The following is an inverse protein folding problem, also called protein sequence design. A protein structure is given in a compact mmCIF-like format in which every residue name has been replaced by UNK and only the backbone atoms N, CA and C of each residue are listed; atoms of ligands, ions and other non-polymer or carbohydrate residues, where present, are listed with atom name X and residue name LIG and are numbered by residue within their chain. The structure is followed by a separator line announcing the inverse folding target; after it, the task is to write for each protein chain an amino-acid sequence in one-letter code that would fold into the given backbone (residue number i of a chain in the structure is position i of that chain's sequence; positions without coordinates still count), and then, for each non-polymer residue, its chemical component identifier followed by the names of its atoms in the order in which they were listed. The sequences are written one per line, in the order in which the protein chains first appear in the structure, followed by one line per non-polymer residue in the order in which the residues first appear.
data_IF_595431592956
#
_entry.id   IF_595431592956
#
_cell.length_a   1.000
_cell.length_b   1.000
_cell.length_c   1.000
_cell.angle_alpha   90.00
_cell.angle_beta   90.00
_cell.angle_gamma   90.00
#
_symmetry.space_group_name_H-M   'P 1'
#
loop_
_entity.id
_entity.type
_entity.pdbx_description
1 polymer ?
#
# COMPACT_ATOMS: atom_id res chain seq x y z
N UNK A 1 5.40 36.68 8.40
CA UNK A 1 4.89 35.67 8.86
C UNK A 1 4.50 34.44 7.76
N UNK A 2 5.28 33.99 7.29
CA UNK A 2 5.10 32.83 6.41
C UNK A 2 5.91 31.34 6.43
N UNK A 3 5.47 30.41 7.21
CA UNK A 3 6.55 29.02 7.48
C UNK A 3 5.84 27.85 8.08
N UNK A 4 4.10 28.17 7.74
CA UNK A 4 3.67 26.66 8.19
C UNK A 4 3.77 26.18 7.38
N UNK A 5 4.78 24.76 8.01
CA UNK A 5 5.56 23.88 7.34
C UNK A 5 4.16 22.97 6.83
N UNK A 6 3.54 22.40 5.91
CA UNK A 6 2.74 21.76 6.00
C UNK A 6 3.90 20.96 5.18
N UNK A 7 3.44 19.78 6.43
CA UNK A 7 3.81 18.42 5.64
C UNK A 7 3.45 17.61 4.98
N UNK A 8 4.53 17.20 4.02
CA UNK A 8 3.98 16.10 2.34
C UNK A 8 3.12 14.92 3.24
N UNK A 9 1.52 14.72 2.47
CA UNK A 9 0.71 13.48 2.85
C UNK A 9 0.15 13.84 4.56
N UNK A 10 -0.04 14.51 4.16
CA UNK A 10 -1.50 14.34 5.52
C UNK A 10 -2.18 13.41 6.59
N UNK A 11 -2.61 13.13 7.40
CA UNK A 11 -3.76 12.21 7.76
C UNK A 11 -5.18 12.16 7.01
N UNK A 12 -5.24 11.32 6.59
CA UNK A 12 -6.78 11.36 5.41
C UNK A 12 -7.96 11.66 6.61
N UNK A 13 -8.61 12.43 5.96
CA UNK A 13 -10.04 12.90 6.28
C UNK A 13 -10.95 11.04 7.02
N UNK A 14 -11.18 11.46 8.57
CA UNK A 14 -11.66 9.94 9.17
C UNK A 14 -10.84 9.30 9.73
N UNK A 15 -8.99 9.53 9.88
CA UNK A 15 -8.15 8.55 10.45
C UNK A 15 -8.35 9.44 12.00
N UNK A 16 -8.50 8.21 12.69
CA UNK A 16 -8.47 8.96 14.53
C UNK A 16 -7.05 9.30 14.57
N UNK A 17 -6.22 10.49 14.12
CA UNK A 17 -4.94 10.95 14.15
C UNK A 17 -4.55 11.00 16.23
N UNK A 18 -3.84 10.48 16.58
CA UNK A 18 -3.82 10.22 18.02
C UNK A 18 -3.19 11.81 17.88
N UNK A 19 -3.82 12.79 19.24
CA UNK A 19 -2.97 13.80 19.68
C UNK A 19 -1.78 13.38 19.77
N UNK A 20 -0.76 13.61 18.61
CA UNK A 20 0.86 12.82 18.95
C UNK A 20 2.23 14.08 19.45
N UNK A 21 1.84 14.24 20.65
CA UNK A 21 2.53 15.13 21.85
C UNK A 21 4.31 15.13 21.50
N UNK A 22 4.30 14.25 20.54
CA UNK A 22 5.87 15.02 19.87
C UNK A 22 5.90 15.09 18.69
N UNK A 23 6.34 15.87 17.96
CA UNK A 23 6.80 16.23 16.90
C UNK A 23 7.39 15.27 15.82
N UNK A 24 8.24 13.76 16.62
CA UNK A 24 8.53 12.58 16.06
C UNK A 24 7.60 11.88 15.47
N UNK A 25 6.63 11.75 15.76
CA UNK A 25 5.48 10.67 15.78
C UNK A 25 5.20 11.23 14.32
N UNK A 26 4.36 12.54 14.33
CA UNK A 26 3.74 13.30 13.14
C UNK A 26 5.31 12.93 12.00
N UNK A 27 6.40 13.73 12.30
CA UNK A 27 7.21 12.80 10.81
C UNK A 27 7.56 11.91 10.89
N UNK A 28 7.41 10.55 11.84
CA UNK A 28 7.42 9.30 11.08
C UNK A 28 6.57 9.02 10.78
N UNK A 29 5.09 9.36 10.53
CA UNK A 29 3.53 9.04 10.34
C UNK A 29 3.79 9.67 8.81
N UNK A 30 4.40 11.00 8.73
CA UNK A 30 4.55 11.26 7.19
C UNK A 30 5.34 10.20 6.10
N UNK A 31 6.57 9.95 6.81
CA UNK A 31 7.49 9.05 6.39
C UNK A 31 7.14 7.84 5.86
N UNK A 32 6.20 7.51 6.98
CA UNK A 32 5.44 6.06 6.43
C UNK A 32 4.69 5.57 5.77
N UNK A 33 3.48 6.96 5.33
CA UNK A 33 2.96 7.08 4.59
C UNK A 33 3.70 7.61 2.61
N UNK A 34 4.54 8.11 2.71
CA UNK A 34 5.30 8.65 1.63
C UNK A 34 5.83 7.26 1.12
N UNK A 35 6.22 6.73 2.25
CA UNK A 35 7.04 5.02 2.19
C UNK A 35 6.35 4.16 1.12
N UNK A 36 5.13 3.78 1.70
CA UNK A 36 3.63 3.43 1.31
C UNK A 36 3.11 3.20 0.29
N UNK A 37 2.90 4.62 0.13
CA UNK A 37 2.51 5.45 -1.28
C UNK A 37 3.70 4.83 -2.47
N UNK A 38 5.01 5.56 -1.93
CA UNK A 38 6.11 5.18 -3.08
C UNK A 38 6.23 3.45 -3.35
N UNK A 39 6.16 2.52 -2.45
CA UNK A 39 6.20 1.43 -2.61
C UNK A 39 5.38 0.88 -3.49
N UNK A 40 3.78 1.24 -3.58
CA UNK A 40 2.90 0.75 -4.26
C UNK A 40 2.58 1.40 -5.52
N UNK A 41 3.10 2.69 -5.77
CA UNK A 41 3.00 3.06 -6.71
C UNK A 41 4.75 2.31 -7.86
N UNK A 42 5.32 2.24 -7.34
CA UNK A 42 6.80 1.60 -8.22
C UNK A 42 6.38 -0.21 -8.38
N UNK A 43 5.60 -0.70 -7.69
CA UNK A 43 5.16 -2.24 -7.67
C UNK A 43 4.47 -2.16 -9.02
N UNK A 44 3.46 -1.29 -9.40
CA UNK A 44 2.17 -1.34 -10.66
C UNK A 44 3.08 -0.53 -11.73
N UNK A 45 4.16 -0.33 -11.44
CA UNK A 45 5.01 0.41 -12.88
C UNK A 45 5.66 -0.88 -13.55
N UNK A 46 6.11 -2.20 -12.65
CA UNK A 46 6.53 -3.39 -13.04
C UNK A 46 5.58 -3.67 -14.35
N UNK A 47 5.86 -4.30 -15.26
CA UNK A 47 5.01 -4.40 -16.59
C UNK A 47 4.47 -5.80 -16.36
N UNK A 48 5.81 -7.01 -15.81
CA UNK A 48 5.21 -7.85 -15.79
C UNK A 48 5.72 -8.65 -14.51
N UNK A 49 5.18 -9.49 -13.76
CA UNK A 49 5.75 -9.93 -13.13
C UNK A 49 5.29 -11.89 -13.00
N UNK A 50 6.58 -12.69 -12.70
CA UNK A 50 6.25 -14.26 -12.59
C UNK A 50 5.68 -14.58 -11.46
N UNK A 51 4.87 -15.96 -11.78
CA UNK A 51 4.15 -15.99 -10.06
C UNK A 51 4.95 -16.46 -9.17
N UNK A 52 6.81 -16.94 -9.49
CA UNK A 52 7.58 -16.26 -8.06
C UNK A 52 7.73 -15.14 -7.98
N UNK A 53 7.89 -14.27 -8.86
CA UNK A 53 8.03 -12.89 -8.39
C UNK A 53 6.67 -12.01 -7.40
N UNK A 54 5.68 -12.29 -7.52
CA UNK A 54 4.38 -12.14 -7.91
C UNK A 54 4.01 -12.75 -5.94
N UNK A 55 4.83 -13.57 -5.56
CA UNK A 55 5.03 -14.39 -3.98
C UNK A 55 5.98 -13.12 -3.48
N UNK A 56 6.79 -13.01 -4.24
CA UNK A 56 8.00 -12.48 -3.70
C UNK A 56 7.23 -11.03 -2.91
N UNK A 57 7.01 -10.23 -4.02
CA UNK A 57 6.49 -8.72 -3.87
C UNK A 57 5.23 -8.60 -2.94
N UNK A 58 4.24 -9.96 -2.78
CA UNK A 58 3.35 -9.95 -1.32
C UNK A 58 3.87 -10.27 -0.29
N UNK A 59 5.31 -11.38 -0.36
CA UNK A 59 6.02 -11.61 0.66
C UNK A 59 6.35 -9.66 1.56
N UNK A 60 6.95 -9.49 0.42
CA UNK A 60 7.87 -7.93 0.81
C UNK A 60 6.17 -6.94 1.53
N UNK A 61 5.94 -6.91 0.42
CA UNK A 61 4.10 -6.06 1.57
C UNK A 61 3.60 -6.74 3.00
N UNK A 62 4.20 -8.15 2.95
CA UNK A 62 3.86 -8.18 4.53
C UNK A 62 4.91 -7.75 5.84
N UNK A 63 5.86 -7.97 5.09
CA UNK A 63 7.25 -8.03 6.16
C UNK A 63 7.05 -6.50 6.43
N UNK A 64 6.91 -5.57 5.33
CA UNK A 64 6.49 -3.54 5.19
C UNK A 64 5.34 -3.42 6.50
N UNK A 65 3.99 -4.20 6.53
CA UNK A 65 3.09 -3.99 7.06
C UNK A 65 3.78 -4.12 8.29
N UNK A 66 4.04 -5.50 8.53
CA UNK A 66 4.84 -5.75 10.29
C UNK A 66 5.58 -4.69 10.92
N UNK A 67 6.30 -4.02 9.83
CA UNK A 67 7.45 -3.16 10.14
C UNK A 67 6.25 -1.85 10.37
N UNK A 68 5.11 -1.31 9.99
CA UNK A 68 4.39 -0.25 10.08
C UNK A 68 2.97 -1.02 11.67
N UNK A 69 3.33 -2.04 11.94
CA UNK A 69 2.58 -2.74 13.18
C UNK A 69 3.46 -2.32 14.13
N UNK A 70 4.75 -2.56 13.81
CA UNK A 70 5.67 -2.34 14.70
C UNK A 70 5.83 -1.33 15.54
N UNK A 71 5.86 0.03 14.50
CA UNK A 71 5.75 1.51 14.88
C UNK A 71 4.94 2.06 15.21
N UNK A 72 3.52 1.07 15.46
CA UNK A 72 2.62 1.24 15.99
C UNK A 72 1.20 2.42 15.01
N UNK A 73 1.92 2.07 13.28
CA UNK A 73 1.59 2.69 12.48
C UNK A 73 0.49 1.66 12.06
N UNK A 74 -0.68 2.42 11.51
CA UNK A 74 -1.89 1.60 9.80
C UNK A 74 -0.85 1.93 8.91
N UNK A 75 -1.52 0.24 8.32
CA UNK A 75 -0.67 0.04 6.88
C UNK A 75 -2.10 0.92 5.90
N UNK A 76 -1.52 1.65 4.95
CA UNK A 76 -2.44 2.14 4.04
C UNK A 76 -3.23 1.04 3.28
N UNK A 77 -4.24 1.59 2.77
CA UNK A 77 -5.33 0.96 2.56
C UNK A 77 -4.74 0.06 1.37
N UNK A 78 -4.17 0.74 0.15
CA UNK A 78 -3.98 0.75 -0.68
C UNK A 78 -2.56 -0.41 -0.80
N UNK A 79 -2.17 0.18 0.33
CA UNK A 79 -0.77 -1.21 0.05
C UNK A 79 -1.40 -2.67 1.03
N UNK A 80 -2.77 -3.03 2.03
CA UNK A 80 -3.30 -3.90 1.71
C UNK A 80 -3.96 -4.43 0.58
N UNK A 81 -5.07 -3.49 0.01
CA UNK A 81 -5.38 -4.18 -1.27
C UNK A 81 -4.20 -4.81 -2.43
N UNK A 82 -3.01 -4.33 -2.43
CA UNK A 82 -2.04 -4.33 -3.57
C UNK A 82 -1.51 -5.84 -3.11
N UNK A 83 -1.32 -6.02 -1.58
CA UNK A 83 -0.93 -7.20 -1.64
C UNK A 83 -2.14 -8.33 -0.90
N UNK A 84 -3.26 -7.93 -1.11
CA UNK A 84 -4.20 -9.34 -1.21
C UNK A 84 -4.69 -9.54 -2.53
N UNK A 85 -4.46 -8.92 -3.69
CA UNK A 85 -4.98 -8.85 -4.73
C UNK A 85 -3.80 -9.74 -5.29
N UNK A 86 -2.26 -9.62 -5.04
CA UNK A 86 -1.30 -10.45 -5.48
C UNK A 86 -0.95 -11.76 -5.17
N UNK A 87 -1.64 -11.83 -3.88
CA UNK A 87 -1.81 -13.03 -2.97
C UNK A 87 -2.91 -13.95 -3.46
N UNK A 88 -4.14 -13.52 -3.89
CA UNK A 88 -5.37 -14.21 -4.88
C UNK A 88 -4.63 -15.14 -5.68
N UNK A 89 -5.12 -16.06 -6.02
CA UNK A 89 -5.16 -17.36 -6.84
C UNK A 89 -5.66 -16.59 -7.95
N UNK A 90 -4.87 -16.80 -8.97
CA UNK A 90 -5.41 -17.52 -10.61
C UNK A 90 -6.82 -17.02 -10.76
N UNK A 91 -7.29 -18.61 -10.54
CA UNK A 91 -8.91 -18.94 -10.65
C UNK A 91 -9.46 -18.08 -9.85
N UNK A 92 -9.69 -17.68 -8.73
CA UNK A 92 -10.21 -16.88 -8.08
C UNK A 92 -10.48 -15.61 -8.09
N UNK A 93 -9.51 -15.15 -8.87
CA UNK A 93 -9.28 -13.81 -9.20
C UNK A 93 -10.02 -12.57 -9.68
N UNK A 94 -10.86 -13.00 -10.81
CA UNK A 94 -11.82 -12.44 -11.19
C UNK A 94 -13.16 -12.22 -10.67
N UNK A 95 -13.32 -13.24 -9.09
CA UNK A 95 -14.53 -12.78 -8.64
C UNK A 95 -14.25 -12.35 -7.16
N UNK A 96 -12.80 -12.46 -6.55
CA UNK A 96 -12.09 -11.49 -5.35
C UNK A 96 -11.80 -10.75 -5.72
N UNK A 97 -11.53 -9.85 -6.81
CA UNK A 97 -10.98 -8.58 -7.62
C UNK A 97 -12.23 -7.81 -7.44
N UNK A 98 -13.35 -7.96 -7.20
CA UNK A 98 -14.77 -7.33 -7.61
C UNK A 98 -15.01 -6.75 -6.15
N UNK A 99 -14.08 -6.98 -4.79
CA UNK A 99 -14.18 -5.89 -3.76
C UNK A 99 -12.97 -4.88 -3.34
N UNK A 100 -12.22 -4.78 -4.60
CA UNK A 100 -11.21 -3.73 -4.62
C UNK A 100 -10.93 -2.89 -5.71
N UNK A 101 -10.88 -1.49 -5.62
CA UNK A 101 -10.25 -0.37 -6.60
C UNK A 101 -10.63 -0.80 -8.06
N UNK A 102 -11.56 -0.75 -8.81
CA UNK A 102 -11.00 -1.28 -10.04
C UNK A 102 -10.10 -1.37 -11.26
N UNK A 103 -9.55 0.13 -11.04
CA UNK A 103 -8.12 0.41 -12.09
C UNK A 103 -7.03 -0.16 -11.11
N UNK A 104 -6.81 -0.48 -9.91
CA UNK A 104 -5.76 -1.39 -8.95
C UNK A 104 -6.03 -2.51 -9.27
N UNK A 105 -6.94 -3.41 -9.20
CA UNK A 105 -7.12 -5.00 -9.97
C UNK A 105 -6.60 -4.90 -11.53
N UNK A 106 -7.22 -4.35 -12.11
CA UNK A 106 -7.42 -4.41 -13.68
C UNK A 106 -5.20 -3.99 -14.27
N UNK A 107 -4.66 -3.03 -13.17
CA UNK A 107 -3.36 -2.99 -13.35
C UNK A 107 -3.00 -4.44 -12.41
N UNK A 108 -3.11 -5.06 -11.32
CA UNK A 108 -2.30 -6.27 -10.47
C UNK A 108 -2.41 -7.45 -11.75
N UNK A 109 -3.85 -7.45 -12.30
CA UNK A 109 -4.12 -8.58 -13.59
C UNK A 109 -3.40 -8.48 -14.96
N UNK A 110 -2.91 -7.56 -15.20
CA UNK A 110 -2.01 -7.26 -16.18
C UNK A 110 -0.76 -7.42 -16.13
N UNK A 111 -0.15 -7.24 -14.89
CA UNK A 111 1.43 -7.40 -14.74
C UNK A 111 1.10 -8.85 -14.70
N UNK A 112 0.30 -9.60 -13.81
CA UNK A 112 0.44 -10.94 -13.32
C UNK A 112 -0.04 -12.18 -14.50
N UNK A 113 -0.02 -11.01 -15.81
CA UNK A 113 -0.81 -11.61 -16.64
C UNK A 113 -2.31 -12.46 -16.81
N UNK A 114 -3.08 -12.46 -16.10
CA UNK A 114 -3.69 -12.66 -15.89
C UNK A 114 -5.14 -12.41 -16.94
N UNK A 115 -6.11 -13.77 -17.02
CA UNK A 115 -7.40 -13.31 -17.99
C UNK A 115 -8.05 -12.22 -16.95
N UNK A 116 -8.83 -11.32 -17.20
CA UNK A 116 -9.41 -10.37 -16.27
C UNK A 116 -10.91 -9.90 -17.02
#
# INVERSE_FOLDING_TARGET
DDLTVRLPFPPEPGDEVPELDNTADYWLGSLARATMQTYCEVILQIPEVTPHSTKQLATDIDYLINVMDALGLQPSKTLQNTGSLLKTKPEDYKQAARNFPRRLACKIAAMRALDY
#
